data_IF_269424756583
#
_entry.id   IF_269424756583
#
_cell.length_a   1.000
_cell.length_b   1.000
_cell.length_c   1.000
_cell.angle_alpha   90.00
_cell.angle_beta   90.00
_cell.angle_gamma   90.00
#
_symmetry.space_group_name_H-M   'P 1'
#
loop_
_entity.id
_entity.type
_entity.pdbx_description
1 polymer ?
#
# COMPACT_ATOMS: atom_id res chain seq x y z
N UNK A 1 -3.20 -15.30 8.59
CA UNK A 1 -2.41 -15.97 9.78
C UNK A 1 -1.06 -15.57 9.26
N UNK A 2 -0.52 -14.79 10.14
CA UNK A 2 0.48 -13.75 9.92
C UNK A 2 1.42 -14.45 10.28
N UNK A 3 2.60 -14.99 9.43
CA UNK A 3 3.95 -15.59 9.60
C UNK A 3 4.93 -15.64 10.52
N UNK A 4 4.87 -13.64 10.75
CA UNK A 4 5.94 -13.43 11.83
C UNK A 4 5.27 -13.92 12.90
N UNK A 5 4.21 -13.62 13.42
CA UNK A 5 3.82 -13.92 14.55
C UNK A 5 3.14 -15.06 14.93
N UNK A 6 3.33 -15.95 14.24
CA UNK A 6 3.34 -17.18 13.84
C UNK A 6 4.53 -17.88 14.58
N UNK A 7 6.14 -17.28 13.93
CA UNK A 7 6.85 -17.59 14.06
C UNK A 7 7.40 -17.46 15.58
N UNK A 8 6.53 -15.91 15.99
CA UNK A 8 7.16 -15.80 17.46
C UNK A 8 6.53 -16.26 18.35
N UNK A 9 5.13 -17.05 18.29
CA UNK A 9 4.69 -17.95 18.79
C UNK A 9 5.42 -19.43 19.28
N UNK A 10 5.85 -19.94 18.10
CA UNK A 10 6.69 -20.99 18.11
C UNK A 10 7.67 -21.06 18.90
N UNK A 11 8.51 -19.68 19.10
CA UNK A 11 9.60 -19.41 19.27
C UNK A 11 9.70 -19.82 21.15
N UNK A 12 8.35 -18.59 21.31
CA UNK A 12 8.10 -18.54 22.73
C UNK A 12 7.69 -19.83 23.34
N UNK A 13 6.96 -20.82 22.62
CA UNK A 13 6.53 -21.77 23.11
C UNK A 13 7.48 -22.90 23.42
N UNK A 14 8.49 -22.62 22.44
CA UNK A 14 9.52 -24.02 22.42
C UNK A 14 10.55 -23.61 23.33
N UNK A 15 10.87 -22.26 23.80
CA UNK A 15 11.93 -21.56 24.55
C UNK A 15 11.17 -21.73 26.13
N UNK A 16 9.72 -21.65 26.12
CA UNK A 16 8.97 -21.71 27.18
C UNK A 16 9.18 -23.22 27.80
N UNK A 17 9.16 -24.37 27.13
CA UNK A 17 8.92 -25.42 27.43
C UNK A 17 10.47 -25.89 27.75
N UNK A 18 11.66 -25.18 27.01
CA UNK A 18 12.79 -25.79 27.91
C UNK A 18 13.51 -24.95 28.72
N UNK A 19 12.98 -24.09 29.41
CA UNK A 19 12.82 -23.11 30.91
C UNK A 19 12.19 -24.15 31.89
N UNK A 20 10.86 -24.39 31.49
CA UNK A 20 9.81 -24.67 32.54
C UNK A 20 10.33 -26.42 33.22
N UNK A 21 10.85 -27.08 32.45
CA UNK A 21 10.48 -28.47 32.24
C UNK A 21 12.10 -29.21 32.66
N UNK A 22 12.52 -28.32 33.23
CA UNK A 22 13.89 -28.73 33.45
C UNK A 22 15.15 -29.23 32.75
N UNK A 23 14.90 -29.49 31.34
CA UNK A 23 16.10 -30.13 30.24
C UNK A 23 15.64 -31.74 30.65
N UNK A 24 14.35 -32.50 30.56
CA UNK A 24 14.37 -33.87 29.89
C UNK A 24 14.07 -34.06 28.76
N UNK A 25 15.46 -35.13 28.64
CA UNK A 25 14.95 -36.27 26.81
C UNK A 25 13.86 -35.21 26.00
N UNK A 26 12.88 -35.46 26.38
CA UNK A 26 11.25 -35.68 25.99
C UNK A 26 11.14 -33.88 25.83
N UNK A 27 11.17 -33.41 26.66
CA UNK A 27 10.69 -31.75 26.12
C UNK A 27 11.91 -31.36 25.16
N UNK A 28 13.33 -31.61 25.62
CA UNK A 28 14.61 -31.60 24.25
C UNK A 28 13.78 -32.01 22.50
N UNK A 29 12.80 -32.74 22.89
CA UNK A 29 12.44 -33.48 21.49
C UNK A 29 11.41 -32.78 20.49
N UNK A 30 10.27 -32.40 21.71
CA UNK A 30 9.79 -31.26 21.39
C UNK A 30 9.81 -29.80 20.92
N UNK A 31 10.79 -29.10 21.99
CA UNK A 31 10.91 -27.93 22.09
C UNK A 31 12.21 -27.15 21.19
N UNK A 32 12.61 -28.34 20.43
CA UNK A 32 14.02 -28.02 19.41
C UNK A 32 13.48 -28.15 18.47
N UNK A 33 12.83 -28.83 17.51
CA UNK A 33 12.26 -29.09 16.33
C UNK A 33 11.37 -27.62 16.04
N UNK A 34 10.54 -27.17 17.32
CA UNK A 34 9.42 -26.27 17.23
C UNK A 34 9.94 -24.60 17.10
N UNK A 35 11.44 -24.85 18.21
CA UNK A 35 11.81 -23.16 17.97
C UNK A 35 12.58 -22.90 17.02
N UNK A 36 13.22 -24.44 15.91
CA UNK A 36 13.77 -24.42 14.98
C UNK A 36 12.84 -23.76 13.94
N UNK A 37 11.66 -25.22 13.56
CA UNK A 37 10.60 -24.59 12.98
C UNK A 37 9.94 -22.76 12.65
N UNK A 38 10.22 -22.01 14.06
CA UNK A 38 10.07 -20.86 14.35
C UNK A 38 10.98 -20.06 13.75
N UNK A 39 12.28 -19.86 14.03
CA UNK A 39 13.43 -19.55 13.17
C UNK A 39 13.48 -19.82 12.03
N UNK A 40 12.81 -20.77 11.18
CA UNK A 40 12.75 -20.96 9.77
C UNK A 40 11.71 -20.00 9.55
N UNK A 41 10.14 -20.15 10.02
CA UNK A 41 9.50 -19.16 9.60
C UNK A 41 9.72 -17.97 9.82
N UNK A 42 10.76 -17.51 10.80
CA UNK A 42 10.58 -15.86 10.71
C UNK A 42 12.07 -15.19 9.87
N UNK A 43 12.84 -16.29 8.95
CA UNK A 43 13.32 -15.64 8.15
C UNK A 43 12.45 -15.99 7.61
N UNK A 44 11.29 -16.70 6.81
CA UNK A 44 10.68 -16.55 5.23
C UNK A 44 9.61 -15.25 5.44
N UNK A 45 8.84 -15.23 6.54
CA UNK A 45 8.46 -14.22 7.12
C UNK A 45 8.72 -12.37 6.93
N UNK A 46 9.87 -12.40 7.11
CA UNK A 46 10.90 -11.22 6.85
C UNK A 46 11.25 -11.08 5.63
N UNK A 47 11.42 -12.15 4.79
CA UNK A 47 12.02 -12.41 3.61
C UNK A 47 10.71 -11.96 2.16
N UNK A 48 9.49 -11.93 2.93
CA UNK A 48 8.16 -11.93 2.02
C UNK A 48 8.52 -10.08 1.90
N UNK A 49 8.36 -9.96 0.90
CA UNK A 49 8.06 -8.56 0.18
C UNK A 49 7.07 -7.78 0.16
N UNK A 50 6.78 -7.23 1.28
CA UNK A 50 5.71 -6.75 1.28
C UNK A 50 4.90 -5.63 0.28
N UNK A 51 5.52 -5.31 -0.39
CA UNK A 51 5.36 -4.64 -1.65
C UNK A 51 5.12 -5.49 -2.68
N UNK A 52 3.75 -5.88 -3.23
CA UNK A 52 3.31 -6.31 -4.55
C UNK A 52 3.26 -4.92 -5.10
N UNK A 53 4.11 -5.25 -5.42
CA UNK A 53 5.14 -3.85 -6.66
C UNK A 53 3.67 -3.59 -7.48
N UNK A 54 3.19 -2.99 -8.10
CA UNK A 54 2.10 -2.66 -9.31
C UNK A 54 2.92 -2.39 -10.11
N UNK A 55 2.46 -3.40 -11.32
CA UNK A 55 3.88 -3.24 -12.41
C UNK A 55 3.69 -1.97 -12.97
N UNK A 56 4.27 -1.07 -13.48
CA UNK A 56 4.71 0.02 -14.11
C UNK A 56 3.38 0.42 -15.12
N UNK A 57 3.58 -0.47 -16.03
CA UNK A 57 2.57 -1.15 -17.03
C UNK A 57 0.90 -0.87 -16.20
N UNK A 58 0.54 -1.48 -15.19
CA UNK A 58 -0.25 -0.95 -14.60
C UNK A 58 -0.77 -0.38 -13.92
N UNK A 59 0.16 0.54 -13.84
CA UNK A 59 -0.20 2.16 -13.09
C UNK A 59 -0.42 3.27 -14.23
N UNK A 60 0.39 2.39 -15.40
CA UNK A 60 -0.26 3.58 -16.99
C UNK A 60 -1.43 3.53 -17.45
N UNK A 61 -2.07 2.18 -17.58
CA UNK A 61 -2.89 2.10 -17.88
C UNK A 61 -4.37 2.13 -17.06
N UNK A 62 -3.99 2.62 -15.81
CA UNK A 62 -5.13 2.93 -14.74
C UNK A 62 -6.04 4.44 -14.99
N UNK A 63 -6.99 4.49 -15.24
CA UNK A 63 -7.78 5.47 -15.72
C UNK A 63 -8.69 6.04 -14.27
N UNK A 64 -8.98 7.41 -14.05
CA UNK A 64 -10.13 7.35 -13.06
C UNK A 64 -11.47 7.61 -13.89
N UNK A 65 -12.78 7.47 -13.11
CA UNK A 65 -13.92 7.41 -13.21
C UNK A 65 -14.22 8.72 -14.02
N UNK A 66 -14.79 9.11 -14.87
CA UNK A 66 -15.52 10.14 -15.46
C UNK A 66 -16.70 10.16 -15.01
N UNK A 67 -16.82 10.98 -13.78
CA UNK A 67 -18.32 11.21 -13.26
C UNK A 67 -18.39 13.03 -12.67
N UNK A 68 -19.93 13.27 -13.31
CA UNK A 68 -20.23 14.61 -12.88
C UNK A 68 -19.89 14.84 -11.63
N UNK A 69 -19.12 15.67 -11.03
CA UNK A 69 -19.56 16.50 -9.36
C UNK A 69 -20.63 17.09 -9.49
N UNK A 70 -21.42 16.48 -8.42
CA UNK A 70 -22.68 17.77 -8.01
C UNK A 70 -22.01 19.26 -7.59
N UNK A 71 -22.66 20.06 -8.03
CA UNK A 71 -22.24 21.75 -7.47
C UNK A 71 -22.48 21.78 -6.29
N UNK A 72 -21.27 22.51 -5.67
CA UNK A 72 -21.27 23.11 -4.39
C UNK A 72 -20.96 24.58 -3.95
N UNK A 73 -21.65 25.34 -5.26
CA UNK A 73 -21.30 26.57 -4.99
C UNK A 73 -19.67 27.15 -5.59
N UNK A 74 -19.03 26.24 -5.90
CA UNK A 74 -17.58 26.18 -6.18
C UNK A 74 -17.09 25.20 -7.25
N UNK A 75 -16.49 25.70 -8.45
CA UNK A 75 -16.14 25.14 -9.23
C UNK A 75 -15.50 23.83 -8.28
N UNK A 76 -15.62 22.46 -8.76
CA UNK A 76 -15.76 21.23 -7.79
C UNK A 76 -14.23 20.34 -9.04
N UNK A 77 -13.68 19.75 -8.69
CA UNK A 77 -12.33 19.30 -8.92
C UNK A 77 -11.81 18.01 -8.13
N UNK A 78 -11.45 17.00 -9.01
CA UNK A 78 -10.74 15.88 -8.05
C UNK A 78 -9.16 15.43 -8.77
N UNK A 79 -8.26 15.47 -8.28
CA UNK A 79 -7.02 15.30 -8.55
C UNK A 79 -6.34 14.14 -7.52
N UNK A 80 -6.00 13.34 -8.28
CA UNK A 80 -5.14 11.78 -8.36
C UNK A 80 -3.90 11.99 -8.65
N UNK A 81 -2.92 11.69 -8.00
CA UNK A 81 -1.37 11.64 -8.22
C UNK A 81 -0.75 10.30 -8.20
N UNK A 82 -0.09 9.87 -8.84
CA UNK A 82 0.81 8.34 -8.64
C UNK A 82 1.34 8.07 -7.56
N UNK A 83 1.57 7.86 -6.43
CA UNK A 83 2.54 7.46 -5.75
C UNK A 83 4.39 6.66 -6.08
N UNK A 84 3.89 5.79 -6.91
CA UNK A 84 5.44 5.20 -7.90
C UNK A 84 5.09 5.38 -9.39
N UNK A 85 6.44 5.66 -9.61
CA UNK A 85 6.92 6.09 -11.30
C UNK A 85 5.70 5.18 -11.87
N UNK A 86 5.25 5.86 -13.04
CA UNK A 86 5.79 7.00 -13.58
C UNK A 86 4.45 7.74 -12.80
N UNK A 87 5.76 9.08 -12.11
CA UNK A 87 4.96 10.03 -11.26
C UNK A 87 3.93 11.27 -12.38
N UNK A 88 2.50 10.90 -12.09
CA UNK A 88 1.67 11.70 -13.26
C UNK A 88 0.36 11.91 -11.85
N UNK A 89 -0.13 13.10 -12.71
CA UNK A 89 -1.01 13.33 -12.27
C UNK A 89 -2.89 13.62 -13.21
N UNK A 90 -3.83 13.11 -12.37
CA UNK A 90 -5.24 13.38 -13.41
C UNK A 90 -5.93 14.22 -12.88
N UNK A 91 -6.28 14.93 -13.91
CA UNK A 91 -7.10 16.78 -13.17
C UNK A 91 -8.78 16.02 -13.82
N UNK A 92 -9.75 15.51 -12.70
CA UNK A 92 -10.74 16.03 -13.46
C UNK A 92 -11.64 17.04 -13.04
N UNK A 93 -12.28 17.34 -13.92
CA UNK A 93 -12.82 19.08 -13.85
C UNK A 93 -14.70 18.28 -13.72
N UNK A 94 -14.98 18.80 -12.24
CA UNK A 94 -16.41 18.46 -11.92
C UNK A 94 -17.53 19.18 -12.54
N UNK A 95 -17.01 20.36 -13.17
CA UNK A 95 -18.49 21.31 -14.04
C UNK A 95 -18.23 20.47 -15.63
N UNK A 96 -17.86 20.18 -16.34
CA UNK A 96 -17.89 19.43 -17.56
C UNK A 96 -17.14 17.72 -17.68
N UNK A 97 -16.44 16.97 -16.79
CA UNK A 97 -16.48 16.19 -16.65
C UNK A 97 -14.76 15.77 -17.58
N UNK A 98 -14.50 17.11 -18.01
CA UNK A 98 -13.48 16.49 -18.27
C UNK A 98 -12.10 15.75 -17.58
N UNK A 99 -11.50 15.11 -18.39
CA UNK A 99 -10.00 14.41 -17.46
C UNK A 99 -9.02 14.82 -18.12
N UNK A 100 -7.82 15.43 -17.33
CA UNK A 100 -6.42 15.85 -17.88
C UNK A 100 -5.52 15.33 -17.20
N UNK A 101 -4.49 14.81 -18.30
CA UNK A 101 -3.37 14.08 -17.70
C UNK A 101 -1.95 15.24 -17.19
N UNK A 102 -1.23 15.39 -16.36
CA UNK A 102 -0.09 16.15 -16.55
C UNK A 102 1.19 15.20 -15.87
N UNK A 103 1.91 15.48 -16.46
CA UNK A 103 3.53 14.58 -15.95
C UNK A 103 3.89 15.08 -14.67
N UNK A 104 4.46 14.21 -13.88
CA UNK A 104 4.74 15.25 -12.71
C UNK A 104 3.96 15.10 -11.37
N UNK A 105 3.86 15.64 -10.47
CA UNK A 105 3.18 16.25 -9.24
C UNK A 105 1.87 17.16 -9.83
N UNK A 106 0.84 17.28 -9.01
CA UNK A 106 -0.15 18.44 -8.76
C UNK A 106 0.38 20.13 -8.94
N UNK A 107 0.19 20.30 -10.57
CA UNK A 107 0.46 22.05 -10.59
C UNK A 107 -0.05 23.11 -9.60
N UNK A 108 0.97 23.61 -9.77
CA UNK A 108 0.51 24.98 -8.42
C UNK A 108 -0.68 26.08 -9.13
N UNK A 109 -1.08 25.86 -10.32
CA UNK A 109 -2.32 26.25 -10.83
C UNK A 109 -2.75 25.36 -11.83
N UNK A 110 -4.36 25.69 -12.09
CA UNK A 110 -4.77 25.10 -13.46
C UNK A 110 -6.38 25.19 -13.77
N UNK A 111 -6.29 25.66 -14.99
CA UNK A 111 -7.48 25.63 -15.47
C UNK A 111 -8.30 24.66 -16.76
N UNK A 112 -9.50 24.54 -16.84
CA UNK A 112 -9.59 23.21 -17.32
C UNK A 112 -9.84 23.92 -19.12
N UNK A 113 -9.33 22.88 -19.98
CA UNK A 113 -9.07 23.12 -20.91
C UNK A 113 -9.94 22.77 -22.17
N UNK A 114 -11.61 22.46 -21.29
CA UNK A 114 -12.67 22.34 -21.90
C UNK A 114 -13.59 23.45 -21.65
N UNK A 115 -14.25 24.00 -20.35
CA UNK A 115 -14.87 25.04 -20.17
C UNK A 115 -14.31 26.17 -19.83
N UNK A 116 -13.02 26.47 -19.63
CA UNK A 116 -12.02 27.36 -19.23
C UNK A 116 -12.04 28.11 -17.64
N UNK A 117 -12.56 26.97 -17.20
CA UNK A 117 -13.13 27.27 -15.42
C UNK A 117 -11.66 27.37 -14.52
N UNK A 118 -11.70 28.04 -13.55
CA UNK A 118 -10.25 28.23 -12.91
C UNK A 118 -10.64 27.23 -12.14
N UNK A 119 -9.57 25.94 -11.83
CA UNK A 119 -10.45 24.97 -10.59
C UNK A 119 -9.40 25.72 -9.64
N UNK A 120 -8.36 25.79 -9.75
CA UNK A 120 -7.75 26.31 -8.67
C UNK A 120 -5.91 27.22 -8.83
N UNK A 121 -5.87 27.95 -8.25
CA UNK A 121 -4.33 28.52 -8.05
C UNK A 121 -4.12 28.54 -6.64
N UNK A 122 -2.83 28.19 -6.46
CA UNK A 122 -1.61 28.23 -4.92
C UNK A 122 -1.45 29.40 -4.92
N UNK A 123 -1.94 30.12 -3.71
CA UNK A 123 -1.16 31.51 -3.11
C UNK A 123 0.20 31.40 -2.75
#
# INVERSE_FOLDING_TARGET
MNIVISAWICIAIGSGIIVSSGGTSFSFAVAVPLSLGGIFLLLIGLGMDSQKSISPEKIESWTPDASLLPDAGRAMYRVDTTLNQPIRTSILCGRCGNIVWVDGRKPPFFSCNNCDILLWEEE
#
